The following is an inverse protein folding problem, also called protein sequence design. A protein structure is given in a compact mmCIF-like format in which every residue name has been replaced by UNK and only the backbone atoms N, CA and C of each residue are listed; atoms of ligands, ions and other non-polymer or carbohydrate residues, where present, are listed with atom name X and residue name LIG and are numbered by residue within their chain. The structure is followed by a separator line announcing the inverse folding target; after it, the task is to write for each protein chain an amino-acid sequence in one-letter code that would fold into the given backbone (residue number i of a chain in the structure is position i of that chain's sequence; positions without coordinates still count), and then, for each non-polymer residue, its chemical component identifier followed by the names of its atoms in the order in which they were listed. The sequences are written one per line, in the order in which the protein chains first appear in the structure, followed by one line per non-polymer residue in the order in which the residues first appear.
data_IF_362375143721
#
_entry.id   IF_362375143721
#
_cell.length_a   1.000
_cell.length_b   1.000
_cell.length_c   1.000
_cell.angle_alpha   90.00
_cell.angle_beta   90.00
_cell.angle_gamma   90.00
#
_symmetry.space_group_name_H-M   'P 1'
#
loop_
_entity.id
_entity.type
_entity.pdbx_description
1 polymer ?
#
# COMPACT_ATOMS: atom_id res chain seq x y z
N UNK A 1 -2.75 16.15 9.19
CA UNK A 1 -1.85 15.11 10.19
C UNK A 1 -1.58 13.83 9.41
N UNK A 2 -0.26 12.65 9.39
CA UNK A 2 -0.54 11.34 9.08
C UNK A 2 -1.42 10.54 9.34
N UNK A 3 -1.76 9.78 8.50
CA UNK A 3 -2.74 8.66 8.92
C UNK A 3 -2.09 7.18 8.66
N UNK A 4 -1.65 6.65 9.93
CA UNK A 4 -0.39 5.50 9.80
C UNK A 4 -1.52 4.37 10.09
N UNK A 5 -1.11 3.24 9.04
CA UNK A 5 -1.93 1.82 9.29
C UNK A 5 -0.64 0.93 9.18
N UNK A 6 -0.88 -0.14 9.99
CA UNK A 6 0.21 -1.42 9.77
C UNK A 6 -0.11 -2.57 8.71
N UNK A 7 0.29 -2.85 7.90
CA UNK A 7 -0.17 -3.98 6.76
C UNK A 7 1.21 -5.09 7.38
N UNK A 8 0.17 -5.86 6.21
CA UNK A 8 1.28 -7.16 5.70
C UNK A 8 1.77 -6.72 4.32
N UNK A 9 3.30 -6.73 4.70
CA UNK A 9 3.99 -7.02 3.32
C UNK A 9 4.04 -8.00 2.60
N UNK A 10 4.37 -8.33 1.71
CA UNK A 10 4.22 -9.57 1.14
C UNK A 10 5.16 -10.55 1.39
N UNK A 11 6.01 -10.05 1.78
CA UNK A 11 7.24 -11.02 2.45
C UNK A 11 6.31 -11.25 3.87
N UNK A 12 5.21 -11.15 4.41
CA UNK A 12 5.19 -11.15 5.76
C UNK A 12 5.18 -10.19 6.67
N UNK A 13 6.60 -9.67 6.82
CA UNK A 13 6.59 -8.52 7.81
C UNK A 13 6.06 -6.99 7.24
N UNK A 14 5.55 -6.87 9.14
CA UNK A 14 4.58 -5.38 8.62
C UNK A 14 5.06 -4.12 8.27
N UNK A 15 4.35 -3.58 7.72
CA UNK A 15 4.77 -2.75 6.97
C UNK A 15 3.46 -0.81 7.51
N UNK A 16 4.51 -0.16 8.09
CA UNK A 16 3.49 1.33 8.49
C UNK A 16 3.44 1.74 7.45
N UNK A 17 2.23 2.35 6.85
CA UNK A 17 1.66 3.52 5.80
C UNK A 17 0.84 4.55 6.12
N UNK A 18 1.81 5.44 5.50
CA UNK A 18 0.90 6.75 5.56
C UNK A 18 -0.62 6.51 4.54
N UNK A 19 -1.05 6.99 5.18
CA UNK A 19 -2.41 6.87 3.96
C UNK A 19 -2.36 8.16 3.54
N UNK A 20 -2.12 9.32 4.26
CA UNK A 20 -2.83 10.45 3.68
C UNK A 20 -1.51 10.92 2.18
N UNK A 21 -0.69 9.78 2.25
CA UNK A 21 0.74 9.74 1.01
C UNK A 21 0.51 9.17 0.13
N UNK A 22 -0.78 8.43 0.03
CA UNK A 22 -0.78 7.08 -1.10
C UNK A 22 -2.20 7.77 -1.84
N UNK A 23 -2.04 7.70 -3.58
CA UNK A 23 -2.32 8.36 -4.61
C UNK A 23 -3.53 7.62 -4.61
N UNK A 24 -3.39 6.27 -4.44
CA UNK A 24 -4.35 4.98 -5.16
C UNK A 24 -4.41 3.24 -4.46
N UNK A 25 -4.93 3.04 -4.25
CA UNK A 25 -4.57 1.55 -4.46
C UNK A 25 -5.64 0.48 -4.98
N UNK A 26 -4.52 -0.49 -5.65
CA UNK A 26 -5.85 -1.76 -6.82
C UNK A 26 -5.03 -3.07 -5.97
N UNK A 27 -6.28 -3.72 -6.23
CA UNK A 27 -6.06 -5.44 -6.23
C UNK A 27 -4.86 -6.02 -6.72
N UNK A 28 -4.13 -7.23 -6.40
CA UNK A 28 -2.71 -7.61 -7.02
C UNK A 28 -3.63 -8.19 -8.13
N UNK A 29 -2.50 -8.33 -8.97
CA UNK A 29 -2.69 -9.42 -10.09
C UNK A 29 -3.29 -10.99 -10.06
N UNK A 30 -2.60 -11.06 -8.57
CA UNK A 30 -2.75 -12.78 -8.12
C UNK A 30 -3.89 -12.57 -7.05
N UNK A 31 -4.81 -11.97 -6.96
CA UNK A 31 -5.80 -11.89 -6.76
C UNK A 31 -6.13 -12.08 -4.72
N UNK A 32 -4.44 -12.10 -4.50
CA UNK A 32 -4.11 -12.13 -2.94
C UNK A 32 -3.48 -10.76 -3.04
N UNK A 33 -4.07 -9.84 -1.94
CA UNK A 33 -3.62 -8.67 -1.31
C UNK A 33 -3.96 -7.51 -2.54
N UNK A 34 -2.81 -6.39 -2.17
CA UNK A 34 -3.20 -5.10 -2.42
C UNK A 34 -1.89 -4.29 -3.03
N UNK A 35 -2.02 -3.68 -4.02
CA UNK A 35 -0.53 -2.64 -4.60
C UNK A 35 -0.88 -1.26 -4.22
N UNK A 36 0.04 -0.33 -3.35
CA UNK A 36 -0.36 0.54 -3.08
C UNK A 36 0.34 2.17 -3.55
N UNK A 37 0.29 2.56 -4.12
CA UNK A 37 0.72 3.44 -4.75
C UNK A 37 0.59 5.09 -4.13
N UNK A 38 1.85 5.64 -3.95
CA UNK A 38 1.85 7.19 -3.36
C UNK A 38 2.31 7.77 -4.24
N UNK A 39 1.77 8.49 -3.73
CA UNK A 39 1.56 10.24 -4.72
C UNK A 39 3.35 10.97 -4.31
N UNK A 40 4.50 10.31 -4.91
CA UNK A 40 5.75 10.91 -4.78
C UNK A 40 6.05 9.28 -5.91
N UNK A 41 7.33 10.38 -6.43
CA UNK A 41 7.96 9.58 -7.41
C UNK A 41 9.54 9.57 -6.49
N UNK A 42 9.87 8.44 -7.17
CA UNK A 42 11.86 8.06 -6.77
C UNK A 42 12.51 7.78 -8.36
N UNK A 43 13.23 8.43 -9.06
CA UNK A 43 13.60 7.65 -10.45
C UNK A 43 12.68 7.82 -11.21
N UNK A 44 12.26 8.68 -11.23
CA UNK A 44 11.05 8.95 -12.30
C UNK A 44 9.88 7.82 -12.33
N UNK A 45 9.76 6.85 -10.67
CA UNK A 45 9.37 5.72 -10.88
C UNK A 45 7.97 6.01 -9.39
N UNK A 46 6.90 6.18 -9.83
CA UNK A 46 6.02 6.10 -8.50
C UNK A 46 6.49 5.06 -7.57
N UNK A 47 6.68 5.52 -6.21
CA UNK A 47 6.66 4.61 -5.13
C UNK A 47 5.03 3.69 -5.18
N UNK A 48 5.93 2.38 -4.50
CA UNK A 48 4.56 1.71 -4.66
C UNK A 48 5.40 0.40 -3.03
N UNK A 49 4.18 -0.20 -2.81
CA UNK A 49 4.44 -1.50 -1.80
C UNK A 49 3.59 -2.48 -2.43
N UNK A 50 3.43 -3.60 -1.80
CA UNK A 50 2.79 -4.56 -2.22
C UNK A 50 2.28 -5.00 -0.81
N UNK A 51 1.43 -5.06 -0.75
CA UNK A 51 0.86 -5.77 0.76
C UNK A 51 -0.23 -7.12 0.45
N UNK A 52 -0.29 -7.71 1.48
CA UNK A 52 -1.37 -8.94 1.70
C UNK A 52 -3.20 -8.66 1.61
N UNK A 53 -2.82 -7.65 2.62
CA UNK A 53 -4.18 -6.84 2.78
C UNK A 53 -5.19 -6.39 1.91
N UNK A 54 -6.32 -6.71 1.85
CA UNK A 54 -7.13 -6.62 0.63
C UNK A 54 -7.68 -5.45 0.77
N UNK A 55 -8.16 -4.35 -0.02
CA UNK A 55 -8.36 -3.36 -0.46
C UNK A 55 -9.62 -2.69 0.63
N UNK A 56 -10.14 -3.30 0.99
CA UNK A 56 -11.31 -3.21 2.06
C UNK A 56 -10.78 -2.96 2.98
N UNK A 57 -9.76 -4.09 3.15
CA UNK A 57 -9.43 -4.00 4.82
C UNK A 57 -8.30 -2.11 5.21
N UNK A 58 -7.64 -2.01 3.77
CA UNK A 58 -6.54 -1.10 3.99
C UNK A 58 -7.88 0.39 4.41
N UNK A 59 -8.86 0.27 3.81
CA UNK A 59 -9.82 1.23 3.70
C UNK A 59 -10.72 1.40 4.93
N UNK A 60 -10.99 0.25 5.78
CA UNK A 60 -11.68 0.31 6.74
C UNK A 60 -11.19 1.08 8.38
#
# INVERSE_FOLDING_TARGET
MAKWKVLQGKDGNPVAVDLEKVAWIKEGSLSTGSVIYFDFCKNDTLVFVEVKDKVADILA
#
